data_IF_555834505149
#
_entry.id   IF_555834505149
#
_cell.length_a   1.000
_cell.length_b   1.000
_cell.length_c   1.000
_cell.angle_alpha   90.00
_cell.angle_beta   90.00
_cell.angle_gamma   90.00
#
_symmetry.space_group_name_H-M   'P 1'
#
loop_
_entity.id
_entity.type
_entity.pdbx_description
1 polymer ?
#
# COMPACT_ATOMS: atom_id res chain seq x y z
N UNK A 1 68.47 -0.35 -12.39
CA UNK A 1 69.05 1.09 -13.33
C UNK A 1 67.40 0.89 -14.63
N UNK A 2 66.66 1.62 -13.41
CA UNK A 2 66.27 2.93 -13.68
C UNK A 2 65.01 3.48 -14.58
N UNK A 3 63.80 3.29 -14.54
CA UNK A 3 62.79 4.25 -13.71
C UNK A 3 63.24 5.85 -14.44
N UNK A 4 62.38 6.54 -15.07
CA UNK A 4 62.29 7.69 -15.69
C UNK A 4 62.68 8.06 -16.92
N UNK A 5 62.01 8.15 -17.83
CA UNK A 5 61.74 9.04 -19.10
C UNK A 5 60.36 8.66 -20.23
N UNK A 6 59.53 9.03 -19.81
CA UNK A 6 58.56 9.54 -21.01
C UNK A 6 57.59 10.04 -20.86
N UNK A 7 57.51 11.57 -20.21
CA UNK A 7 56.74 12.59 -19.91
C UNK A 7 56.70 13.16 -21.40
N UNK A 8 55.91 13.86 -22.42
CA UNK A 8 56.19 14.37 -23.43
C UNK A 8 55.12 14.35 -24.65
N UNK A 9 54.15 14.77 -24.31
CA UNK A 9 52.97 14.79 -25.70
C UNK A 9 51.44 14.61 -25.69
N UNK A 10 50.88 15.54 -25.69
CA UNK A 10 48.86 15.20 -25.74
C UNK A 10 48.68 15.86 -24.68
N UNK A 11 48.94 17.21 -24.23
CA UNK A 11 47.83 18.37 -24.09
C UNK A 11 47.23 18.90 -25.22
N UNK A 12 46.06 18.31 -25.11
CA UNK A 12 44.71 19.25 -25.90
C UNK A 12 43.74 18.20 -26.72
N UNK A 13 42.61 18.00 -26.02
CA UNK A 13 41.42 18.09 -26.80
C UNK A 13 40.53 17.58 -25.84
N UNK A 14 38.98 18.80 -25.84
CA UNK A 14 37.69 18.00 -25.78
C UNK A 14 37.47 18.39 -23.81
N UNK A 15 37.15 19.74 -23.43
CA UNK A 15 35.91 20.59 -22.71
C UNK A 15 34.81 19.69 -23.48
N UNK A 16 34.38 18.55 -23.50
CA UNK A 16 33.00 18.30 -23.84
C UNK A 16 32.38 18.55 -22.81
N UNK A 17 31.33 19.18 -23.31
CA UNK A 17 30.61 19.68 -21.31
C UNK A 17 29.86 18.10 -21.48
N UNK A 18 29.76 17.31 -20.52
CA UNK A 18 29.48 16.25 -20.02
C UNK A 18 28.21 16.54 -18.88
N UNK A 19 27.45 17.90 -18.90
CA UNK A 19 26.73 17.95 -17.36
C UNK A 19 25.05 17.72 -17.88
N UNK A 20 25.01 17.03 -19.02
CA UNK A 20 23.78 16.01 -19.47
C UNK A 20 23.66 14.72 -18.92
N UNK A 21 24.68 13.88 -19.61
CA UNK A 21 24.99 12.58 -19.27
C UNK A 21 25.09 12.09 -17.72
N UNK A 22 25.97 13.11 -16.87
CA UNK A 22 26.19 12.52 -15.52
C UNK A 22 25.21 12.40 -14.93
N UNK A 23 24.12 13.66 -15.32
CA UNK A 23 23.11 13.88 -14.44
C UNK A 23 21.94 12.73 -15.07
N UNK A 24 21.82 12.21 -15.93
CA UNK A 24 21.10 10.99 -16.40
C UNK A 24 21.76 9.71 -15.97
N UNK A 25 22.56 9.60 -15.77
CA UNK A 25 23.59 8.29 -15.17
C UNK A 25 23.81 8.64 -14.16
N UNK A 26 23.66 9.58 -12.84
CA UNK A 26 23.24 9.32 -11.38
C UNK A 26 21.77 9.53 -11.14
N UNK A 27 20.91 9.94 -11.71
CA UNK A 27 19.54 9.66 -11.63
C UNK A 27 18.69 8.27 -12.17
N UNK A 28 19.65 8.09 -13.13
CA UNK A 28 19.38 6.14 -12.95
C UNK A 28 19.96 5.46 -12.14
N UNK A 29 21.18 5.88 -11.53
CA UNK A 29 21.68 5.21 -10.86
C UNK A 29 20.64 5.33 -9.02
N UNK A 30 20.25 6.39 -8.78
CA UNK A 30 19.21 6.56 -8.12
C UNK A 30 18.01 6.12 -8.03
N UNK A 31 17.49 5.84 -9.02
CA UNK A 31 16.18 5.20 -9.22
C UNK A 31 16.44 3.36 -9.34
N UNK A 32 17.96 2.96 -9.64
CA UNK A 32 17.91 1.80 -9.40
C UNK A 32 18.62 1.49 -8.20
N UNK A 33 18.67 2.03 -7.00
CA UNK A 33 19.38 2.23 -5.52
C UNK A 33 18.46 3.31 -5.43
N UNK A 34 17.81 3.74 -4.81
CA UNK A 34 17.28 5.26 -3.89
C UNK A 34 17.74 4.72 -2.60
N UNK A 35 18.16 6.01 -2.21
CA UNK A 35 18.98 6.40 -0.81
C UNK A 35 17.81 5.51 0.19
N UNK A 36 18.49 4.54 1.44
CA UNK A 36 17.62 4.03 2.11
C UNK A 36 18.55 4.55 3.60
N UNK A 37 17.57 4.96 4.16
CA UNK A 37 17.80 5.57 5.90
C UNK A 37 18.67 4.08 6.37
N UNK A 38 20.09 4.52 7.16
CA UNK A 38 20.78 3.58 7.75
C UNK A 38 19.95 3.38 9.00
N UNK A 39 20.27 4.56 9.55
CA UNK A 39 19.57 4.19 11.32
C UNK A 39 17.93 3.99 11.58
N UNK A 40 17.46 3.90 10.90
CA UNK A 40 16.07 3.06 10.82
C UNK A 40 15.33 2.82 12.37
N UNK A 41 14.50 3.47 12.73
CA UNK A 41 13.44 3.04 14.03
C UNK A 41 12.75 1.93 14.23
N UNK A 42 12.76 1.17 14.69
CA UNK A 42 11.37 0.31 14.49
C UNK A 42 9.98 0.45 14.72
N UNK A 43 9.44 1.85 13.86
CA UNK A 43 8.78 2.21 13.90
C UNK A 43 8.26 2.62 12.67
N UNK A 44 7.30 3.45 11.69
CA UNK A 44 6.77 4.22 11.03
C UNK A 44 7.80 5.36 11.53
N UNK A 45 8.60 6.14 9.89
CA UNK A 45 9.59 6.94 9.92
C UNK A 45 9.54 7.83 8.74
N UNK A 46 10.44 8.66 8.30
CA UNK A 46 10.19 9.50 7.21
C UNK A 46 11.16 8.93 5.92
N UNK A 47 10.46 8.71 4.97
CA UNK A 47 11.91 7.75 4.19
C UNK A 47 12.91 9.19 3.31
N UNK A 48 13.90 8.22 2.57
CA UNK A 48 14.63 9.23 1.97
C UNK A 48 14.48 10.12 0.60
N UNK A 49 13.09 9.71 -0.01
CA UNK A 49 12.93 10.35 -0.82
C UNK A 49 11.51 9.91 -1.45
N UNK A 50 11.02 10.90 -2.39
CA UNK A 50 9.69 10.29 -2.09
C UNK A 50 9.35 10.17 -3.66
N UNK A 51 8.78 9.27 -4.54
CA UNK A 51 8.37 9.41 -6.13
C UNK A 51 6.82 9.84 -6.65
N UNK A 52 7.08 10.00 -7.54
CA UNK A 52 5.99 10.62 -8.48
C UNK A 52 5.20 9.10 -9.10
N UNK A 53 4.39 8.91 -9.72
CA UNK A 53 3.51 7.74 -10.38
C UNK A 53 2.50 8.47 -11.35
N UNK A 54 2.86 7.64 -12.42
CA UNK A 54 2.01 7.57 -13.43
C UNK A 54 0.58 6.85 -13.66
N UNK A 55 -0.02 7.06 -14.22
CA UNK A 55 -1.47 5.56 -14.59
C UNK A 55 -1.18 5.72 -16.01
N UNK A 56 -1.55 4.01 -15.75
CA UNK A 56 -1.83 3.58 -17.63
C UNK A 56 -3.44 3.68 -18.03
N UNK A 57 -4.42 3.54 -16.63
CA UNK A 57 -5.67 3.59 -16.92
C UNK A 57 -6.46 2.71 -15.63
N UNK A 58 -7.61 3.41 -16.08
CA UNK A 58 -9.01 3.29 -14.75
C UNK A 58 -10.30 2.54 -15.84
N UNK A 59 -10.35 0.88 -15.34
CA UNK A 59 -11.60 0.18 -15.52
C UNK A 59 -12.83 -0.33 -14.77
N UNK A 60 -13.60 -0.44 -14.77
CA UNK A 60 -14.62 -0.55 -14.46
C UNK A 60 -15.26 -2.18 -14.63
N UNK A 61 -15.29 -3.44 -14.27
CA UNK A 61 -15.44 -4.68 -13.68
C UNK A 61 -16.42 -5.28 -12.64
N UNK A 62 -17.70 -5.27 -13.28
CA UNK A 62 -18.78 -5.77 -11.97
C UNK A 62 -18.67 -4.73 -11.35
N UNK A 63 -18.70 -5.32 -9.81
CA UNK A 63 -18.64 -4.73 -8.23
C UNK A 63 -17.36 -3.21 -8.43
N UNK A 64 -16.43 -4.19 -9.34
CA UNK A 64 -14.92 -3.59 -9.20
C UNK A 64 -14.82 -1.94 -10.44
N UNK A 65 -14.18 -1.31 -9.43
CA UNK A 65 -13.01 -0.43 -10.35
C UNK A 65 -12.00 -0.49 -9.94
N UNK A 66 -11.04 -0.84 -11.06
CA UNK A 66 -9.14 -1.08 -11.27
C UNK A 66 -8.93 0.01 -11.82
N UNK A 67 -7.67 0.84 -10.85
CA UNK A 67 -6.71 1.15 -11.47
C UNK A 67 -5.31 0.59 -11.79
N UNK A 68 -4.48 0.90 -13.01
CA UNK A 68 -3.37 0.34 -13.16
C UNK A 68 -2.10 1.46 -13.21
N UNK A 69 -1.70 1.35 -12.30
CA UNK A 69 0.07 2.51 -12.22
C UNK A 69 1.03 2.24 -12.42
N UNK A 70 2.20 2.73 -12.11
CA UNK A 70 3.08 2.31 -12.44
C UNK A 70 4.36 3.77 -11.63
N UNK A 71 5.45 3.62 -11.23
CA UNK A 71 6.86 4.41 -10.98
C UNK A 71 8.19 3.57 -11.36
N UNK A 72 8.88 3.81 -10.70
CA UNK A 72 10.31 3.36 -11.16
C UNK A 72 10.22 2.28 -10.40
N UNK A 73 11.00 1.59 -10.61
CA UNK A 73 10.95 -0.12 -9.49
C UNK A 73 11.73 0.27 -8.44
N UNK A 74 11.30 -0.37 -7.34
CA UNK A 74 11.19 -0.16 -6.18
C UNK A 74 11.98 -1.70 -5.41
N UNK A 75 12.46 -1.21 -4.34
CA UNK A 75 12.73 -2.19 -3.23
C UNK A 75 11.43 -2.09 -2.51
N UNK A 76 11.55 -3.24 -1.98
CA UNK A 76 10.35 -3.47 -0.90
C UNK A 76 10.41 -4.69 -0.17
N UNK A 77 9.63 -4.57 1.54
CA UNK A 77 9.49 -6.04 1.93
C UNK A 77 8.71 -7.06 2.56
N UNK A 78 9.15 -7.90 1.71
CA UNK A 78 8.04 -8.88 2.09
C UNK A 78 7.61 -9.57 3.35
N UNK A 79 6.39 -10.01 3.98
CA UNK A 79 6.18 -10.16 5.50
C UNK A 79 5.59 -11.81 5.37
N UNK A 80 6.14 -12.43 6.70
CA UNK A 80 5.82 -13.79 6.67
C UNK A 80 6.11 -13.91 8.03
N UNK A 81 4.62 -13.96 8.85
CA UNK A 81 4.92 -13.93 10.42
C UNK A 81 5.26 -12.41 10.85
N UNK A 82 6.24 -12.51 11.64
CA UNK A 82 6.98 -11.23 11.65
C UNK A 82 8.25 -11.10 11.16
N UNK A 83 8.87 -11.93 10.31
CA UNK A 83 9.96 -11.64 9.50
C UNK A 83 9.58 -11.02 8.08
N UNK A 84 10.77 -10.00 8.01
CA UNK A 84 10.57 -9.58 6.57
C UNK A 84 12.07 -9.81 5.48
N UNK A 85 11.53 -10.17 4.37
CA UNK A 85 12.50 -10.19 3.25
C UNK A 85 12.40 -9.45 1.80
N UNK A 86 13.77 -8.94 1.93
CA UNK A 86 13.91 -7.52 1.14
C UNK A 86 13.86 -7.92 0.04
N UNK A 87 13.20 -7.50 -1.17
CA UNK A 87 13.20 -7.90 -2.64
C UNK A 87 13.70 -6.09 -3.14
N UNK A 88 14.88 -6.35 -3.91
CA UNK A 88 15.90 -5.46 -4.07
C UNK A 88 15.37 -5.27 -5.55
N UNK A 89 15.80 -4.19 -6.16
CA UNK A 89 15.47 -3.82 -7.83
C UNK A 89 16.71 -4.45 -8.67
N UNK A 90 16.00 -5.30 -9.44
CA UNK A 90 17.24 -6.54 -10.40
C UNK A 90 17.77 -5.34 -11.44
N UNK A 91 18.40 -5.79 -12.54
CA UNK A 91 19.47 -5.10 -13.33
C UNK A 91 18.06 -5.45 -14.45
N UNK A 92 16.96 -6.23 -14.79
CA UNK A 92 16.21 -6.61 -15.69
C UNK A 92 14.91 -6.02 -15.49
N UNK A 93 14.51 -4.98 -13.97
CA UNK A 93 13.16 -4.53 -13.28
C UNK A 93 12.98 -3.36 -14.13
N UNK A 94 11.86 -2.95 -14.80
CA UNK A 94 11.87 -2.02 -16.32
C UNK A 94 10.68 -0.73 -15.24
N UNK A 95 9.74 -1.58 -14.79
CA UNK A 95 9.15 -0.49 -13.76
C UNK A 95 8.38 -1.09 -12.38
N UNK A 96 7.74 -0.80 -11.49
CA UNK A 96 7.02 -1.03 -10.48
C UNK A 96 5.65 -0.45 -10.86
N UNK A 97 5.01 -2.13 -11.42
CA UNK A 97 3.96 -2.10 -11.72
C UNK A 97 3.07 -1.93 -10.50
N UNK A 98 1.76 -1.21 -10.29
CA UNK A 98 0.72 -0.93 -9.06
C UNK A 98 -0.49 -1.51 -9.73
N UNK A 99 -1.60 -2.09 -8.80
CA UNK A 99 -3.37 -1.71 -8.94
C UNK A 99 -3.95 -1.16 -7.59
N UNK A 100 -4.90 -0.80 -8.02
CA UNK A 100 -5.71 -0.22 -6.99
C UNK A 100 -7.08 -0.65 -7.20
N UNK A 101 -7.68 -1.47 -6.38
CA UNK A 101 -9.18 -2.00 -6.51
C UNK A 101 -9.82 -1.80 -5.34
N UNK A 102 -11.48 -0.45 -5.94
CA UNK A 102 -12.34 -0.44 -5.07
C UNK A 102 -13.48 -0.99 -5.68
N UNK A 103 -14.24 -0.88 -4.50
CA UNK A 103 -16.22 -0.87 -4.71
C UNK A 103 -16.58 0.30 -5.60
N UNK A 104 -16.92 0.49 -6.93
CA UNK A 104 -17.38 1.15 -7.61
C UNK A 104 -18.36 2.18 -6.96
N UNK A 105 -19.31 1.93 -6.34
CA UNK A 105 -20.37 2.42 -5.91
C UNK A 105 -20.29 3.63 -4.78
N UNK A 106 -19.48 2.86 -4.05
CA UNK A 106 -18.71 3.51 -2.60
C UNK A 106 -17.57 4.33 -2.46
N UNK A 107 -16.49 3.62 -3.52
CA UNK A 107 -15.07 4.16 -3.33
C UNK A 107 -14.26 3.36 -2.62
N UNK A 108 -14.88 2.12 -1.60
CA UNK A 108 -14.14 1.97 -1.04
C UNK A 108 -13.28 0.82 -1.24
N UNK A 109 -11.69 0.63 -1.22
CA UNK A 109 -10.57 -0.06 -1.48
C UNK A 109 -10.49 -1.40 -0.76
N UNK A 110 -10.71 -2.55 -1.64
CA UNK A 110 -11.31 -3.84 -1.59
C UNK A 110 -9.92 -4.95 -1.21
N UNK A 111 -9.61 -5.64 0.04
CA UNK A 111 -8.24 -6.10 -0.27
C UNK A 111 -8.63 -7.43 -0.80
N UNK A 112 -8.51 -7.55 -2.03
CA UNK A 112 -8.90 -8.87 -2.78
C UNK A 112 -7.33 -9.74 -3.22
N UNK A 113 -7.80 -10.66 -3.30
CA UNK A 113 -6.26 -11.55 -3.78
C UNK A 113 -6.42 -10.90 -5.53
N UNK A 114 -5.27 -10.73 -6.00
CA UNK A 114 -5.32 -9.89 -7.52
C UNK A 114 -3.91 -10.57 -8.10
N UNK A 115 -4.18 -11.78 -9.45
CA UNK A 115 -2.87 -12.17 -10.08
C UNK A 115 -3.12 -10.93 -11.40
N UNK A 116 -1.72 -11.08 -11.78
CA UNK A 116 -1.21 -9.86 -12.84
C UNK A 116 -0.92 -11.06 -14.15
N UNK A 117 -1.49 -10.96 -15.11
CA UNK A 117 -0.99 -11.26 -16.38
C UNK A 117 -0.53 -10.40 -17.32
N UNK A 118 0.28 -10.62 -17.90
CA UNK A 118 0.83 -9.32 -18.91
C UNK A 118 0.81 -10.21 -20.03
N UNK A 119 -0.13 -9.35 -21.19
CA UNK A 119 0.14 -10.19 -22.46
C UNK A 119 0.88 -9.13 -23.39
N UNK A 120 1.46 -9.59 -24.34
CA UNK A 120 1.68 -8.67 -25.61
C UNK A 120 3.14 -9.05 -26.41
N UNK A 121 3.74 -7.48 -27.06
CA UNK A 121 4.85 -8.19 -28.49
C UNK A 121 5.90 -9.40 -27.95
N UNK A 122 6.52 -8.86 -26.45
CA UNK A 122 7.70 -10.12 -25.83
C UNK A 122 6.68 -10.43 -24.83
N UNK A 123 7.83 -11.19 -24.41
CA UNK A 123 7.67 -13.25 -23.26
C UNK A 123 6.16 -12.14 -22.54
N UNK A 124 5.29 -13.22 -22.38
CA UNK A 124 4.02 -13.07 -21.34
C UNK A 124 4.52 -13.23 -19.96
N UNK A 125 4.16 -12.15 -18.91
CA UNK A 125 4.56 -12.29 -17.77
C UNK A 125 3.35 -12.42 -16.86
N UNK A 126 3.18 -13.54 -16.71
CA UNK A 126 2.49 -14.02 -15.11
C UNK A 126 2.78 -14.04 -13.93
N UNK A 127 2.05 -13.18 -12.56
CA UNK A 127 2.19 -13.71 -11.66
C UNK A 127 1.05 -13.29 -10.44
N UNK A 128 1.57 -13.49 -9.58
CA UNK A 128 1.10 -12.31 -7.77
C UNK A 128 1.24 -10.74 -7.60
N UNK A 129 0.55 -9.95 -7.79
CA UNK A 129 0.73 -8.53 -7.26
C UNK A 129 1.21 -8.73 -5.84
N UNK A 130 1.89 -8.32 -5.47
CA UNK A 130 2.32 -8.32 -3.58
C UNK A 130 1.04 -7.32 -2.90
N UNK A 131 0.25 -7.45 -2.01
CA UNK A 131 -0.60 -6.66 -1.37
C UNK A 131 0.83 -5.53 -0.44
N UNK A 132 0.48 -4.50 -0.71
CA UNK A 132 1.49 -3.32 -0.32
C UNK A 132 0.81 -2.31 0.66
N UNK A 133 1.59 -2.10 1.49
CA UNK A 133 1.18 -0.43 2.27
C UNK A 133 2.60 0.49 2.16
N UNK A 134 2.42 1.63 1.75
CA UNK A 134 3.20 3.06 1.46
C UNK A 134 2.86 4.07 1.97
N UNK A 135 3.93 4.89 2.18
CA UNK A 135 3.05 6.39 3.15
C UNK A 135 2.46 7.22 2.04
N UNK A 136 2.71 7.60 1.10
CA UNK A 136 2.16 7.87 0.40
C UNK A 136 1.02 7.93 -0.88
N UNK A 137 0.95 6.48 -0.99
CA UNK A 137 0.09 5.24 -1.34
C UNK A 137 -1.09 4.46 -0.85
N UNK A 138 -0.53 4.87 0.61
CA UNK A 138 -1.47 3.84 1.56
C UNK A 138 -1.45 2.07 0.91
N UNK A 139 -2.63 1.23 0.85
CA UNK A 139 -2.69 0.02 0.92
C UNK A 139 -3.20 -0.25 -1.10
N UNK A 140 -2.43 -0.99 -1.56
CA UNK A 140 -2.57 -1.01 -3.10
C UNK A 140 -1.86 -2.55 -3.46
N UNK A 141 -2.26 -2.75 -4.65
CA UNK A 141 -0.70 -3.97 -5.01
C UNK A 141 -0.27 -3.79 -5.53
N UNK A 142 1.02 -4.10 -6.28
CA UNK A 142 2.61 -4.01 -6.88
C UNK A 142 3.63 -4.92 -6.86
N UNK A 143 4.46 -5.07 -8.02
CA UNK A 143 5.34 -5.78 -8.27
C UNK A 143 6.32 -5.50 -9.08
N UNK A 144 7.98 -5.14 -9.27
CA UNK A 144 8.53 -5.18 -9.94
C UNK A 144 8.38 -6.05 -11.55
N UNK A 145 8.63 -5.71 -12.58
CA UNK A 145 8.26 -6.16 -13.68
C UNK A 145 9.43 -5.81 -14.46
N UNK A 146 9.71 -7.41 -15.53
CA UNK A 146 10.71 -6.83 -16.06
C UNK A 146 10.40 -7.62 -17.93
N UNK A 147 10.04 -6.02 -18.50
CA UNK A 147 9.50 -5.78 -19.79
C UNK A 147 10.37 -5.15 -20.65
N UNK A 148 10.09 -5.69 -21.94
CA UNK A 148 10.47 -4.69 -22.91
C UNK A 148 9.96 -3.45 -23.32
N UNK A 149 10.26 -2.56 -23.96
CA UNK A 149 9.19 -1.42 -24.26
C UNK A 149 8.17 -2.13 -25.22
N UNK A 150 7.30 -1.50 -25.38
CA UNK A 150 5.93 -2.40 -26.67
C UNK A 150 4.59 -1.81 -25.92
N UNK A 151 3.17 -2.62 -27.15
CA UNK A 151 2.20 -2.54 -26.45
C UNK A 151 1.65 -3.80 -25.57
N UNK A 152 0.99 -3.64 -24.58
CA UNK A 152 0.80 -4.76 -23.60
C UNK A 152 -0.96 -4.87 -23.37
N UNK A 153 -1.56 -5.82 -23.08
CA UNK A 153 -2.61 -5.45 -21.98
C UNK A 153 -2.31 -6.32 -20.57
N UNK A 154 -2.47 -5.85 -19.50
CA UNK A 154 -2.90 -6.23 -18.21
C UNK A 154 -3.74 -6.81 -18.09
N UNK A 155 -3.87 -7.80 -17.56
CA UNK A 155 -5.28 -8.87 -17.48
C UNK A 155 -5.01 -9.14 -15.89
N UNK A 156 -5.72 -8.55 -14.57
CA UNK A 156 -6.10 -8.73 -13.53
C UNK A 156 -6.62 -9.39 -13.09
N UNK A 157 -6.87 -10.52 -12.24
CA UNK A 157 -7.74 -11.85 -12.17
C UNK A 157 -7.80 -11.40 -10.49
N UNK A 158 -9.09 -10.14 -9.68
CA UNK A 158 -9.43 -10.07 -8.65
C UNK A 158 -10.27 -11.18 -8.53
N UNK A 159 -9.79 -12.09 -7.03
CA UNK A 159 -10.25 -13.44 -6.77
C UNK A 159 -11.02 -12.33 -5.62
N UNK A 160 -12.43 -13.30 -4.96
CA UNK A 160 -13.07 -12.84 -4.12
C UNK A 160 -12.01 -12.72 -2.55
N UNK A 161 -11.89 -11.41 -2.27
CA UNK A 161 -11.23 -11.18 -0.70
C UNK A 161 -11.47 -12.02 0.51
N UNK A 162 -10.46 -12.14 1.32
CA UNK A 162 -10.47 -12.34 2.50
C UNK A 162 -11.75 -11.52 3.62
N UNK A 163 -12.59 -10.26 3.06
CA UNK A 163 -12.97 -9.48 4.03
C UNK A 163 -14.33 -9.92 3.25
N UNK A 164 -15.45 -9.92 4.02
CA UNK A 164 -16.78 -9.94 4.05
C UNK A 164 -17.26 -9.14 3.76
N UNK A 165 -18.12 -8.99 2.52
CA UNK A 165 -19.16 -7.40 2.48
C UNK A 165 -20.40 -7.82 3.23
N UNK A 166 -20.62 -6.44 4.11
CA UNK A 166 -21.68 -6.48 5.32
C UNK A 166 -22.78 -5.10 4.58
N UNK A 167 -23.57 -5.40 5.24
CA UNK A 167 -25.14 -3.97 4.69
C UNK A 167 -25.49 -3.87 3.36
N UNK A 168 -25.08 -3.17 2.56
CA UNK A 168 -24.86 -2.70 1.42
C UNK A 168 -24.21 -3.82 0.53
N UNK A 169 -22.99 -3.78 0.97
CA UNK A 169 -21.66 -4.56 0.20
C UNK A 169 -22.21 -5.96 0.24
N UNK A 170 -23.49 -6.66 0.91
CA UNK A 170 -23.10 -8.52 1.52
C UNK A 170 -23.44 -9.00 0.34
N UNK A 171 -22.50 -10.07 0.17
CA UNK A 171 -22.50 -10.95 -1.43
C UNK A 171 -22.20 -10.55 -2.48
N UNK A 172 -21.38 -9.25 -2.25
CA UNK A 172 -21.04 -8.25 -3.80
C UNK A 172 -19.53 -8.86 -4.34
N UNK A 173 -18.50 -9.31 -3.02
CA UNK A 173 -17.37 -9.87 -3.51
C UNK A 173 -17.31 -11.45 -3.45
N UNK A 174 -18.21 -11.98 -3.83
CA UNK A 174 -18.16 -13.68 -3.56
C UNK A 174 -17.45 -14.28 -5.10
N UNK A 175 -17.85 -13.27 -6.09
CA UNK A 175 -17.22 -14.06 -7.48
C UNK A 175 -16.02 -13.07 -7.76
N UNK A 176 -15.54 -14.13 -8.69
CA UNK A 176 -14.06 -13.84 -9.20
C UNK A 176 -14.53 -12.83 -10.67
N UNK A 177 -13.80 -11.99 -10.59
CA UNK A 177 -13.71 -10.50 -11.85
C UNK A 177 -12.18 -10.71 -12.40
N UNK A 178 -12.53 -10.32 -14.08
CA UNK A 178 -11.26 -9.87 -14.75
C UNK A 178 -11.06 -8.89 -14.93
N UNK A 179 -10.44 -7.92 -14.89
CA UNK A 179 -10.22 -6.54 -15.31
C UNK A 179 -9.17 -6.61 -16.58
N UNK A 180 -9.26 -6.04 -17.84
CA UNK A 180 -8.20 -5.78 -18.49
C UNK A 180 -8.28 -4.38 -19.11
N UNK A 181 -6.69 -3.95 -18.81
CA UNK A 181 -6.19 -2.26 -19.59
C UNK A 181 -5.33 -2.65 -20.17
N UNK A 182 -5.31 -1.87 -21.53
CA UNK A 182 -4.42 -2.49 -22.56
C UNK A 182 -3.47 -0.44 -21.96
N UNK A 183 -2.19 -1.21 -22.22
CA UNK A 183 -1.41 0.25 -22.07
C UNK A 183 0.48 -0.01 -22.82
N UNK A 184 0.54 0.75 -23.26
CA UNK A 184 2.20 1.00 -23.40
C UNK A 184 3.15 1.31 -22.92
N UNK A 185 4.27 0.76 -22.62
CA UNK A 185 5.26 1.04 -22.24
C UNK A 185 6.29 1.24 -22.58
N UNK A 186 6.99 2.91 -22.70
CA UNK A 186 8.13 3.49 -22.61
C UNK A 186 9.37 3.69 -21.56
N UNK A 187 10.75 3.35 -21.74
CA UNK A 187 11.50 3.61 -20.76
C UNK A 187 11.11 5.40 -20.01
N UNK A 188 10.99 6.20 -21.38
CA UNK A 188 10.64 7.68 -21.12
C UNK A 188 9.69 7.93 -20.22
N UNK A 189 8.81 6.96 -20.30
CA UNK A 189 7.26 7.01 -18.97
C UNK A 189 7.94 7.25 -17.78
N UNK A 190 8.79 6.10 -17.46
CA UNK A 190 9.80 5.65 -15.77
C UNK A 190 10.27 7.09 -15.59
N UNK A 191 11.17 7.35 -16.81
CA UNK A 191 12.27 8.48 -16.80
C UNK A 191 12.25 10.16 -16.44
N UNK A 192 10.62 9.82 -16.87
CA UNK A 192 10.49 11.32 -16.90
C UNK A 192 9.34 11.47 -15.75
N UNK A 193 9.12 10.68 -14.91
CA UNK A 193 8.56 10.62 -13.17
C UNK A 193 9.24 11.55 -12.14
N UNK A 194 8.90 12.18 -11.95
CA UNK A 194 9.63 13.21 -10.22
C UNK A 194 10.09 11.87 -9.69
N UNK A 195 11.62 12.58 -8.97
CA UNK A 195 12.07 11.92 -7.74
C UNK A 195 12.78 12.82 -6.85
N UNK A 196 12.19 13.21 -5.75
CA UNK A 196 12.46 14.05 -4.89
C UNK A 196 13.35 13.42 -3.81
N UNK A 197 14.29 14.03 -3.23
CA UNK A 197 14.18 13.67 -2.04
C UNK A 197 14.43 14.68 -1.06
N UNK A 198 13.93 13.76 -0.02
CA UNK A 198 13.42 14.21 1.32
C UNK A 198 14.27 15.11 1.92
N UNK A 199 14.43 16.22 2.55
CA UNK A 199 15.02 16.94 3.53
C UNK A 199 16.19 16.15 4.43
N UNK A 200 17.20 16.36 4.86
CA UNK A 200 18.16 15.61 4.85
C UNK A 200 17.89 15.41 6.57
N UNK A 201 17.80 16.55 7.39
CA UNK A 201 16.99 16.47 8.45
C UNK A 201 15.68 15.73 9.11
N UNK A 202 15.27 15.42 7.80
CA UNK A 202 13.58 14.76 8.39
C UNK A 202 14.08 13.16 8.22
N UNK A 203 15.07 12.77 7.25
CA UNK A 203 14.31 11.52 6.92
C UNK A 203 15.66 10.26 8.33
N UNK A 204 14.44 9.15 8.78
CA UNK A 204 14.92 8.46 9.67
C UNK A 204 13.69 8.71 10.93
N UNK A 205 13.20 10.04 11.29
CA UNK A 205 12.69 10.85 11.89
C UNK A 205 11.27 10.08 11.85
N UNK A 206 10.80 9.32 13.26
CA UNK A 206 9.56 9.01 13.57
C UNK A 206 8.49 9.68 12.98
N UNK A 207 7.91 9.05 11.96
CA UNK A 207 6.68 9.97 11.08
C UNK A 207 6.18 9.23 9.84
N UNK A 208 5.51 9.97 9.50
CA UNK A 208 4.70 9.83 7.99
C UNK A 208 4.67 11.05 6.98
N UNK A 209 5.16 10.15 5.68
CA UNK A 209 4.66 11.24 4.53
C UNK A 209 3.09 11.12 4.67
N UNK A 210 2.49 12.52 4.27
CA UNK A 210 0.93 12.18 4.03
C UNK A 210 0.79 11.70 2.75
N UNK A 211 -0.87 10.80 2.54
CA UNK A 211 -0.80 10.09 1.56
C UNK A 211 -0.80 11.46 0.10
N UNK A 212 -0.51 11.08 -0.79
CA UNK A 212 -0.46 12.10 -1.91
C UNK A 212 -1.81 12.38 -2.55
N UNK A 213 -2.10 13.30 -3.50
CA UNK A 213 -3.36 14.22 -3.80
C UNK A 213 -3.52 13.62 -5.04
N UNK A 214 -4.33 12.96 -5.70
CA UNK A 214 -4.48 12.17 -6.97
C UNK A 214 -5.37 13.09 -8.11
N UNK A 215 -5.97 14.39 -7.54
CA UNK A 215 -6.94 15.11 -7.95
C UNK A 215 -5.94 15.61 -9.29
N UNK A 216 -4.36 15.35 -9.66
CA UNK A 216 -3.86 16.28 -10.21
C UNK A 216 -3.04 14.90 -11.27
N UNK A 217 -3.47 13.97 -10.91
CA UNK A 217 -2.44 13.38 -12.50
C UNK A 217 -3.06 12.91 -13.65
N UNK A 218 -3.14 14.18 -14.14
CA UNK A 218 -3.50 14.10 -15.66
C UNK A 218 -2.62 14.47 -16.47
N UNK A 219 -1.33 13.53 -16.16
CA UNK A 219 -0.05 14.29 -16.96
C UNK A 219 0.00 12.73 -18.26
N UNK A 220 -0.16 12.68 -18.85
CA UNK A 220 0.12 11.33 -19.93
C UNK A 220 -1.38 10.90 -21.47
N UNK A 221 -1.22 11.52 -22.15
CA UNK A 221 -1.90 11.04 -23.29
C UNK A 221 -3.01 12.15 -23.59
N UNK A 222 -3.11 12.51 -25.04
CA UNK A 222 -4.18 13.47 -25.57
C UNK A 222 -5.46 12.26 -25.61
N UNK A 223 -5.86 11.55 -24.51
CA UNK A 223 -7.08 10.46 -24.33
C UNK A 223 -8.22 10.74 -23.51
N UNK A 224 -9.25 11.07 -24.17
CA UNK A 224 -10.93 11.43 -23.29
C UNK A 224 -10.39 11.27 -21.51
N UNK A 225 -10.97 12.63 -21.09
CA UNK A 225 -11.07 13.00 -19.74
C UNK A 225 -11.99 12.15 -18.65
N UNK A 226 -11.42 10.98 -18.96
CA UNK A 226 -12.25 10.33 -17.45
C UNK A 226 -11.22 10.01 -16.54
N UNK A 227 -11.98 10.97 -15.09
CA UNK A 227 -11.10 11.15 -14.21
C UNK A 227 -10.44 9.96 -13.54
N UNK A 228 -8.92 10.03 -13.92
CA UNK A 228 -7.62 8.72 -13.21
C UNK A 228 -7.49 9.16 -12.31
N UNK A 229 -7.86 8.13 -11.38
CA UNK A 229 -7.63 8.65 -9.87
C UNK A 229 -7.55 6.91 -9.10
N UNK A 230 -7.07 7.44 -7.96
CA UNK A 230 -7.28 5.90 -7.09
C UNK A 230 -8.12 6.42 -5.85
N UNK A 231 -8.76 5.67 -5.60
CA UNK A 231 -9.74 5.15 -3.97
C UNK A 231 -8.53 5.49 -2.85
N UNK A 232 -9.21 6.18 -1.86
CA UNK A 232 -8.02 6.31 -0.72
C UNK A 232 -8.56 5.14 -0.05
N UNK A 233 -7.44 4.60 0.39
CA UNK A 233 -7.27 3.39 1.09
C UNK A 233 -7.49 3.65 2.58
N UNK A 234 -8.40 4.35 3.35
CA UNK A 234 -8.39 5.06 4.40
C UNK A 234 -9.76 4.96 4.89
N UNK A 235 -9.79 4.55 6.33
CA UNK A 235 -11.20 4.38 6.97
C UNK A 235 -11.28 5.60 7.86
N UNK A 236 -12.55 6.10 8.17
CA UNK A 236 -13.56 7.26 8.76
C UNK A 236 -12.55 7.82 10.58
N UNK A 237 -12.35 9.11 10.11
CA UNK A 237 -11.45 9.49 11.71
C UNK A 237 -12.26 8.70 12.64
N UNK A 238 -11.49 8.54 13.72
CA UNK A 238 -12.02 8.32 15.06
C UNK A 238 -13.32 8.84 16.18
N UNK A 239 -12.89 10.66 15.79
CA UNK A 239 -14.33 11.49 16.10
C UNK A 239 -15.21 12.06 15.27
N UNK A 240 -15.41 10.96 14.27
CA UNK A 240 -16.50 10.80 13.63
C UNK A 240 -16.94 9.71 12.99
N UNK A 241 -16.16 8.66 13.60
CA UNK A 241 -16.54 7.23 13.43
C UNK A 241 -17.69 6.96 13.42
N UNK A 242 -18.42 6.10 12.58
CA UNK A 242 -20.16 5.91 11.82
C UNK A 242 -20.83 4.86 13.11
N UNK A 243 -20.49 4.83 14.13
CA UNK A 243 -20.36 3.92 15.17
C UNK A 243 -19.98 4.39 16.83
N UNK A 244 -21.11 3.86 17.67
CA UNK A 244 -20.40 4.10 18.73
C UNK A 244 -19.29 3.78 19.14
N UNK A 245 -18.46 4.76 19.06
CA UNK A 245 -16.86 4.59 19.93
C UNK A 245 -16.90 4.25 20.98
N UNK A 246 -15.62 2.90 21.63
CA UNK A 246 -15.99 2.53 22.69
C UNK A 246 -14.37 3.35 23.25
N UNK A 247 -13.72 3.07 22.37
CA UNK A 247 -12.42 3.33 22.58
C UNK A 247 -11.19 3.64 21.49
N UNK A 248 -10.36 3.97 21.88
CA UNK A 248 -9.02 3.79 21.10
C UNK A 248 -7.66 3.20 21.87
N UNK A 249 -6.98 2.50 21.59
CA UNK A 249 -5.85 1.91 21.80
C UNK A 249 -5.17 2.29 20.58
N UNK A 250 -3.35 1.85 20.79
CA UNK A 250 -1.94 2.01 20.02
C UNK A 250 -1.79 0.50 20.46
N UNK A 251 -0.90 -0.02 19.55
CA UNK A 251 -0.42 -1.22 19.35
C UNK A 251 0.90 -1.15 17.62
N UNK A 252 2.15 -1.22 18.27
CA UNK A 252 3.25 -1.38 17.33
C UNK A 252 3.17 -0.52 16.21
N UNK A 253 2.74 0.77 16.48
CA UNK A 253 2.63 2.15 15.93
C UNK A 253 1.36 1.68 14.70
N UNK A 254 0.47 1.43 14.97
CA UNK A 254 -0.96 1.41 14.73
C UNK A 254 -1.85 1.62 15.43
N UNK A 255 -2.71 2.64 14.95
CA UNK A 255 -3.96 2.54 16.29
C UNK A 255 -5.87 1.86 15.61
N UNK A 256 -6.11 1.89 16.96
CA UNK A 256 -7.39 0.33 17.38
C UNK A 256 -8.47 1.74 17.52
N UNK A 257 -9.41 2.35 16.53
CA UNK A 257 -10.90 2.15 17.18
C UNK A 257 -11.87 0.96 17.31
N UNK A 258 -12.00 1.04 18.46
CA UNK A 258 -12.69 0.10 18.77
C UNK A 258 -14.48 0.47 18.99
N UNK A 259 -15.59 0.52 18.62
CA UNK A 259 -16.04 0.63 18.11
C UNK A 259 -17.78 -0.76 18.84
N UNK A 260 -19.28 0.01 18.76
CA UNK A 260 -20.08 -0.94 18.88
C UNK A 260 -21.18 -0.64 17.66
N UNK A 261 -21.73 -1.27 16.94
CA UNK A 261 -22.67 -1.33 15.74
C UNK A 261 -23.83 -1.61 16.06
N UNK A 262 -25.10 -1.13 16.77
CA UNK A 262 -25.57 -1.55 17.05
C UNK A 262 -27.32 -1.93 16.56
N UNK A 263 -27.16 -1.54 15.46
CA UNK A 263 -28.29 -1.50 14.50
C UNK A 263 -28.33 -1.82 12.29
N UNK A 264 -26.91 -1.13 12.31
CA UNK A 264 -27.30 -2.06 11.09
C UNK A 264 -26.90 -2.96 10.26
N UNK A 265 -26.36 -3.40 10.98
CA UNK A 265 -26.37 -5.51 10.83
C UNK A 265 -27.28 -6.06 11.90
N UNK A 266 -27.43 -7.35 11.05
CA UNK A 266 -28.89 -8.26 11.66
C UNK A 266 -28.32 -8.56 12.89
N UNK A 267 -27.16 -8.38 13.70
CA UNK A 267 -26.97 -8.22 14.76
C UNK A 267 -26.18 -7.51 15.30
N UNK A 268 -26.39 -7.08 16.62
CA UNK A 268 -25.20 -6.08 17.63
C UNK A 268 -23.35 -6.29 17.41
N UNK A 269 -22.79 -5.71 16.82
CA UNK A 269 -21.46 -6.08 16.25
C UNK A 269 -19.88 -5.26 17.45
N UNK A 270 -19.45 -5.62 17.79
CA UNK A 270 -17.86 -5.41 17.89
C UNK A 270 -17.42 -4.70 16.79
N UNK A 271 -16.54 -3.82 16.51
CA UNK A 271 -16.09 -3.42 15.39
C UNK A 271 -14.82 -3.36 15.87
N UNK A 272 -13.83 -3.19 14.77
CA UNK A 272 -12.39 -2.75 15.38
C UNK A 272 -11.58 -2.72 14.44
N UNK A 273 -11.21 -1.09 14.21
CA UNK A 273 -10.34 -0.69 13.03
C UNK A 273 -9.11 -0.19 13.02
N UNK A 274 -8.13 -1.03 12.87
CA UNK A 274 -6.98 -0.70 12.99
C UNK A 274 -6.61 -0.45 11.75
N UNK A 275 -5.36 1.18 12.15
CA UNK A 275 -4.92 1.41 10.48
C UNK A 275 -3.70 2.72 11.34
N UNK A 276 -3.11 2.76 9.96
CA UNK A 276 -2.00 3.74 10.44
C UNK A 276 -2.33 5.07 11.01
N UNK A 277 -1.40 5.76 12.08
CA UNK A 277 -2.09 6.59 13.23
C UNK A 277 -1.51 7.87 11.87
N UNK A 278 -0.99 8.19 10.97
CA UNK A 278 -1.18 9.76 10.88
C UNK A 278 -2.38 9.57 9.41
N UNK A 279 -1.91 8.79 8.36
CA UNK A 279 -2.70 8.65 6.97
C UNK A 279 -4.13 8.22 7.46
N UNK A 280 -4.09 7.25 8.48
CA UNK A 280 -5.58 6.63 8.37
C UNK A 280 -5.54 4.95 7.39
N UNK A 281 -4.37 5.08 6.98
CA UNK A 281 -4.77 4.07 5.87
C UNK A 281 -4.79 2.27 6.50
N UNK A 282 -6.05 1.68 5.77
CA UNK A 282 -6.41 0.26 6.78
C UNK A 282 -5.27 -0.52 6.51
N UNK A 283 -5.36 -1.62 7.73
CA UNK A 283 -4.22 -2.67 8.21
C UNK A 283 -5.03 -4.01 7.75
N UNK A 284 -4.94 -4.47 6.54
CA UNK A 284 -6.17 -5.63 6.05
C UNK A 284 -4.92 -6.89 6.83
N UNK A 285 -5.14 -8.28 6.40
CA UNK A 285 -4.49 -9.20 6.32
C UNK A 285 -3.77 -8.96 7.81
N UNK A 286 -4.36 -9.06 8.70
CA UNK A 286 -4.23 -8.93 10.28
C UNK A 286 -4.78 -10.23 10.53
N UNK A 287 -4.78 -11.21 11.68
CA UNK A 287 -5.43 -11.91 12.65
C UNK A 287 -5.97 -11.17 13.80
N UNK A 288 -7.02 -10.94 14.13
CA UNK A 288 -7.31 -10.45 15.80
C UNK A 288 -8.11 -11.62 15.98
N UNK A 289 -8.24 -11.32 17.68
CA UNK A 289 -9.33 -12.13 18.78
C UNK A 289 -9.61 -10.98 19.96
N UNK A 290 -10.52 -11.55 20.09
CA UNK A 290 -11.44 -10.24 21.19
C UNK A 290 -11.70 -10.81 22.20
N UNK A 291 -11.50 -10.57 23.63
CA UNK A 291 -12.44 -10.96 24.51
C UNK A 291 -12.88 -9.95 25.83
N UNK A 292 -14.31 -9.90 25.65
CA UNK A 292 -14.77 -8.95 26.32
C UNK A 292 -15.47 -9.84 27.69
N UNK A 293 -15.12 -9.24 28.46
CA UNK A 293 -15.49 -9.32 30.01
C UNK A 293 -17.00 -8.06 30.70
N UNK A 294 -17.69 -8.93 31.29
CA UNK A 294 -18.19 -7.92 32.61
C UNK A 294 -18.36 -8.46 33.72
N UNK A 295 -17.33 -7.74 34.30
CA UNK A 295 -16.96 -7.59 35.47
C UNK A 295 -15.83 -8.96 35.41
N UNK A 296 -16.48 -10.21 35.82
CA UNK A 296 -15.44 -11.27 36.19
C UNK A 296 -16.00 -12.41 35.24
N UNK A 297 -16.63 -12.33 34.81
CA UNK A 297 -17.64 -13.18 33.85
C UNK A 297 -17.42 -12.47 32.10
N UNK A 298 -16.54 -13.31 31.09
CA UNK A 298 -16.48 -13.52 29.79
C UNK A 298 -17.76 -13.49 29.15
N UNK A 299 -18.37 -12.77 28.73
CA UNK A 299 -19.39 -12.63 27.37
C UNK A 299 -18.96 -12.89 26.36
N UNK A 300 -17.64 -12.50 25.80
CA UNK A 300 -17.41 -13.23 24.48
C UNK A 300 -15.88 -13.61 24.37
N UNK A 301 -15.28 -14.57 23.59
CA UNK A 301 -14.79 -15.08 23.12
C UNK A 301 -13.78 -15.72 22.41
N UNK A 302 -13.49 -14.83 21.08
CA UNK A 302 -13.73 -15.34 19.77
C UNK A 302 -12.49 -14.67 19.05
N UNK A 303 -12.45 -14.75 17.71
CA UNK A 303 -11.82 -14.34 16.40
C UNK A 303 -12.49 -13.48 16.00
N UNK A 304 -12.12 -12.34 15.59
CA UNK A 304 -12.82 -11.19 14.44
C UNK A 304 -12.44 -11.17 13.22
N UNK A 305 -13.74 -11.09 12.21
CA UNK A 305 -13.65 -11.49 10.97
C UNK A 305 -13.50 -10.18 10.08
N UNK A 306 -12.49 -10.26 9.09
CA UNK A 306 -12.30 -8.84 8.37
C UNK A 306 -13.79 -8.89 7.57
N UNK A 307 -14.35 -7.88 7.76
CA UNK A 307 -15.13 -6.98 6.74
C UNK A 307 -15.27 -5.79 6.03
N UNK A 308 -16.34 -5.11 5.27
CA UNK A 308 -16.27 -4.45 4.65
C UNK A 308 -17.43 -3.69 4.49
N UNK A 309 -18.04 -2.22 4.91
CA UNK A 309 -19.34 -1.70 5.14
C UNK A 309 -19.09 -0.28 4.62
N UNK A 310 -20.22 0.15 3.60
CA UNK A 310 -19.72 1.66 2.84
C UNK A 310 -19.59 2.53 3.59
N UNK A 311 -20.17 2.46 5.05
CA UNK A 311 -19.31 3.95 6.05
C UNK A 311 -18.22 3.52 7.01
N UNK A 312 -18.32 2.22 8.03
CA UNK A 312 -17.35 1.82 8.67
C UNK A 312 -16.05 2.09 7.62
N UNK A 313 -16.12 1.51 6.02
CA UNK A 313 -14.37 1.07 5.79
C UNK A 313 -14.36 -0.41 6.25
N UNK A 314 -13.12 -0.21 5.87
CA UNK A 314 -12.41 -1.77 6.33
C UNK A 314 -12.40 -2.10 7.74
N UNK A 315 -12.69 -3.25 8.22
CA UNK A 315 -12.70 -3.47 9.83
C UNK A 315 -12.52 -4.83 9.96
N UNK A 316 -12.77 -4.78 11.49
CA UNK A 316 -12.93 -6.87 11.63
C UNK A 316 -13.84 -6.58 12.98
N UNK A 317 -14.62 -7.72 12.64
CA UNK A 317 -15.75 -7.99 14.00
C UNK A 317 -16.44 -8.88 13.96
N UNK A 318 -17.06 -9.11 15.13
CA UNK A 318 -17.55 -10.17 15.24
C UNK A 318 -19.12 -9.95 16.03
N UNK A 319 -20.17 -10.78 15.95
CA UNK A 319 -21.75 -10.17 16.62
C UNK A 319 -21.64 -10.24 18.31
N UNK A 320 -21.20 -9.40 18.46
CA UNK A 320 -21.19 -9.21 20.14
C UNK A 320 -21.55 -8.01 20.28
N UNK A 321 -23.02 -7.48 21.00
CA UNK A 321 -23.64 -6.46 21.69
C UNK A 321 -22.58 -6.20 22.97
N UNK A 322 -22.26 -4.79 23.48
CA UNK A 322 -21.62 -3.90 24.47
C UNK A 322 -22.60 -3.34 24.86
N UNK A 323 -23.11 -3.18 26.39
CA UNK A 323 -24.16 -2.49 27.19
C UNK A 323 -23.58 -1.93 27.90
N UNK A 324 -22.27 -1.52 28.08
CA UNK A 324 -21.65 -0.85 28.69
C UNK A 324 -21.01 -1.14 30.16
N UNK A 325 -19.88 -1.31 30.78
CA UNK A 325 -19.22 -1.92 32.10
C UNK A 325 -17.94 -2.63 31.58
N UNK A 326 -18.10 -2.85 30.47
CA UNK A 326 -17.45 -4.36 29.97
C UNK A 326 -16.06 -3.61 29.49
N UNK A 327 -14.91 -4.69 29.92
CA UNK A 327 -13.21 -4.69 29.57
C UNK A 327 -13.10 -5.38 28.27
N UNK A 328 -12.90 -4.50 27.36
CA UNK A 328 -12.54 -5.37 25.68
C UNK A 328 -11.22 -5.55 25.63
N UNK A 329 -10.56 -6.52 25.34
CA UNK A 329 -9.39 -6.90 24.85
C UNK A 329 -9.31 -7.56 23.41
N UNK A 330 -8.31 -6.76 22.51
CA UNK A 330 -8.33 -7.45 21.46
C UNK A 330 -6.61 -7.98 21.52
N UNK A 331 -6.76 -8.90 21.24
CA UNK A 331 -5.20 -9.70 21.03
C UNK A 331 -4.92 -9.96 19.50
N UNK A 332 -3.72 -9.47 18.90
CA UNK A 332 -3.27 -9.42 17.88
C UNK A 332 -2.08 -10.76 17.44
N UNK A 333 -3.41 -11.65 17.07
CA UNK A 333 -2.86 -12.92 16.61
C UNK A 333 -2.02 -13.19 15.66
N UNK A 334 -1.41 -12.47 14.82
CA UNK A 334 -0.73 -11.88 13.51
C UNK A 334 -0.89 -10.47 13.19
N UNK A 335 0.54 -9.96 12.86
CA UNK A 335 0.55 -8.57 12.37
C UNK A 335 -0.36 -7.90 11.19
N UNK A 336 -0.24 -7.21 10.42
CA UNK A 336 -0.73 -7.17 8.95
C UNK A 336 0.40 -7.89 7.84
N UNK A 337 0.16 -8.97 7.31
CA UNK A 337 0.61 -9.77 6.48
C UNK A 337 0.70 -8.68 4.65
N UNK A 338 1.17 -7.84 4.77
CA UNK A 338 1.17 -7.06 3.80
C UNK A 338 2.72 -7.01 3.28
N UNK A 339 3.04 -6.64 1.85
CA UNK A 339 4.64 -5.84 1.70
C UNK A 339 4.96 -4.82 2.41
N UNK A 340 5.77 -4.40 2.61
CA UNK A 340 6.05 -2.68 3.25
C UNK A 340 7.43 -1.88 2.08
N UNK A 341 6.84 -1.03 2.05
CA UNK A 341 7.64 0.28 1.44
C UNK A 341 8.55 1.01 2.37
N UNK A 342 10.08 1.55 1.52
CA UNK A 342 10.28 2.60 2.63
C UNK A 342 10.18 2.85 3.20
N UNK A 343 10.09 3.47 4.94
CA UNK A 343 9.24 4.29 5.76
C UNK A 343 8.27 3.62 6.82
N UNK A 344 8.07 2.12 6.30
CA UNK A 344 6.90 1.28 6.81
C UNK A 344 7.35 -0.45 7.09
N UNK A 345 8.86 -0.24 6.83
CA UNK A 345 9.05 -1.91 6.79
C UNK A 345 9.46 -2.23 8.07
N UNK A 346 9.88 -1.16 9.35
CA UNK A 346 10.48 -1.51 10.30
C UNK A 346 9.29 -1.29 11.36
N UNK A 347 7.80 -1.02 10.97
CA UNK A 347 6.64 -0.62 11.45
C UNK A 347 5.68 -2.20 11.77
N UNK A 348 4.61 -2.11 12.53
CA UNK A 348 3.74 -3.03 12.61
C UNK A 348 4.20 -4.53 12.92
N UNK A 349 5.20 -4.80 13.98
CA UNK A 349 5.53 -6.27 14.16
C UNK A 349 5.23 -5.98 15.80
N UNK A 350 6.04 -5.10 16.83
CA UNK A 350 5.82 -5.60 18.12
C UNK A 350 3.99 -5.01 18.52
N UNK A 351 3.20 -6.08 18.35
CA UNK A 351 1.93 -5.32 18.60
C UNK A 351 1.64 -6.22 19.92
N UNK A 352 1.36 -5.33 20.75
CA UNK A 352 0.64 -6.09 22.21
C UNK A 352 -0.55 -5.88 22.20
N UNK A 353 -1.51 -6.34 23.23
CA UNK A 353 -2.77 -6.57 22.80
C UNK A 353 -3.36 -4.86 23.73
N UNK A 354 -4.21 -4.74 22.75
CA UNK A 354 -4.87 -3.29 22.96
C UNK A 354 -6.22 -3.67 24.41
N UNK A 355 -6.27 -3.04 25.23
CA UNK A 355 -7.58 -2.99 26.19
C UNK A 355 -8.33 -1.79 26.26
N UNK A 356 -9.43 -1.77 26.04
CA UNK A 356 -10.16 -0.78 26.05
C UNK A 356 -11.43 -0.92 27.60
N UNK A 357 -11.42 -0.07 28.21
CA UNK A 357 -12.61 0.07 29.23
C UNK A 357 -14.08 1.04 29.09
N UNK A 358 -15.12 0.41 28.80
CA UNK A 358 -16.17 1.10 28.59
C UNK A 358 -16.83 1.56 29.23
#
# INVERSE_FOLDING_TARGET
MDRRDFLRVGALLGTIGTAGCLGVFETQSAWRDPPLVEDRPEAAYIPASTEEMGTYGVTEVGEYTVSLLYTFPHRFWTVTGTETNMVDVGDEDALHLMASVWETDSGIVVPADVRLTVEGESAPYTGQLWAMLAQRMGFHYGDNLAIEEGEYTARLDINPAGARGVGRLEGLFEEPRTAEIDFEYTSDDVYDLTFDLVEESRRGNRGELPLMDHEGMAHGGDGDHTHGGMARPTVPPADSFPAEVLGTGESGDATFVVASEPARFDEPTLVVSPRTPHNRTMLPLMALSATVQRGTETVFEGALESRLDTELGFHYGAPVGIDGGETIRIDIESVPQVARHDGYETAFFEMPPVEIEN
#
